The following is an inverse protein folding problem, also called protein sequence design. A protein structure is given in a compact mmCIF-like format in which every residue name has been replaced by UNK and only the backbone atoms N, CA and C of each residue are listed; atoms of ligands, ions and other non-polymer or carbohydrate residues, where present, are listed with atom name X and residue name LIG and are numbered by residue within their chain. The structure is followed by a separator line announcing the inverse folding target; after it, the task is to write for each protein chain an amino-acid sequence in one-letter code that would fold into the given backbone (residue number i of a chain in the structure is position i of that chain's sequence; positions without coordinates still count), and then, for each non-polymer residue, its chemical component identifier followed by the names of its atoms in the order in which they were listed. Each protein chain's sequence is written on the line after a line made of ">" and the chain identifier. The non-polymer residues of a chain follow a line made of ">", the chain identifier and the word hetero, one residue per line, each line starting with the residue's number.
data_IF_943247345939
#
_entry.id   IF_943247345939
#
_cell.length_a   1.000
_cell.length_b   1.000
_cell.length_c   1.000
_cell.angle_alpha   90.00
_cell.angle_beta   90.00
_cell.angle_gamma   90.00
#
_symmetry.space_group_name_H-M   'P 1'
#
loop_
_entity.id
_entity.type
_entity.pdbx_description
1 polymer ?
#
# COMPACT_ATOMS: atom_id res chain seq x y z
N UNK A 1 6.86 8.23 -9.86
CA UNK A 1 5.96 7.95 -9.24
C UNK A 1 5.14 6.55 -8.78
N UNK A 2 5.62 5.83 -7.60
CA UNK A 2 4.86 4.64 -7.33
C UNK A 2 3.64 4.42 -6.62
N UNK A 3 3.08 3.81 -6.60
CA UNK A 3 1.32 3.72 -6.25
C UNK A 3 2.00 2.47 -5.19
N UNK A 4 1.05 2.55 -3.93
CA UNK A 4 1.61 1.16 -3.01
C UNK A 4 0.11 0.81 -2.68
N UNK A 5 -0.39 -0.06 -3.17
CA UNK A 5 -2.06 -0.72 -2.51
C UNK A 5 -1.84 -1.73 -1.81
N UNK A 6 -3.11 -2.18 -0.75
CA UNK A 6 -3.56 -2.76 -0.29
C UNK A 6 -4.83 -3.15 -0.15
N UNK A 7 -5.51 -4.00 -0.25
CA UNK A 7 -7.15 -3.97 0.26
C UNK A 7 -7.60 -3.58 1.28
N UNK A 8 -8.52 -3.08 1.21
CA UNK A 8 -8.36 -2.17 2.72
C UNK A 8 -8.88 -2.95 4.07
N UNK A 9 -9.33 -3.71 3.94
CA UNK A 9 -9.38 -4.90 4.86
C UNK A 9 -8.35 -5.11 5.64
N UNK A 10 -7.31 -5.89 4.80
CA UNK A 10 -5.76 -5.83 4.92
C UNK A 10 -5.37 -5.03 5.73
N UNK A 11 -5.29 -3.75 5.07
CA UNK A 11 -4.87 -2.57 5.83
C UNK A 11 -5.42 -2.62 7.16
N UNK A 12 -6.24 -2.16 7.14
CA UNK A 12 -6.95 -2.15 8.65
C UNK A 12 -6.67 -3.03 9.70
N UNK A 13 -6.78 -4.82 8.91
CA UNK A 13 -5.96 -5.40 9.98
C UNK A 13 -4.68 -5.38 10.11
N UNK A 14 -3.75 -5.07 9.58
CA UNK A 14 -2.64 -4.39 10.06
C UNK A 14 -2.60 -3.09 11.01
N UNK A 15 -3.36 -2.24 10.17
CA UNK A 15 -3.60 -0.85 11.24
C UNK A 15 -3.42 -1.58 12.81
N UNK A 16 -4.44 -2.70 12.98
CA UNK A 16 -4.88 -3.24 14.50
C UNK A 16 -3.81 -3.36 15.27
N UNK A 17 -3.16 -4.54 14.36
CA UNK A 17 -1.83 -5.44 14.51
C UNK A 17 -0.50 -4.35 14.74
N UNK A 18 -0.64 -3.07 14.47
CA UNK A 18 0.47 -2.34 15.00
C UNK A 18 0.26 -1.58 16.43
N UNK A 19 -0.65 -1.63 16.71
CA UNK A 19 -1.82 -1.28 18.01
C UNK A 19 -1.18 0.50 18.48
N UNK A 20 -0.30 1.15 17.71
CA UNK A 20 0.07 2.83 18.16
C UNK A 20 -0.46 3.85 16.79
N UNK A 21 -2.01 3.56 16.62
CA UNK A 21 -2.57 3.91 15.42
C UNK A 21 -4.01 4.08 15.71
N UNK A 22 -4.49 5.25 15.52
CA UNK A 22 -5.64 5.47 15.72
C UNK A 22 -6.69 4.86 14.65
N UNK A 23 -7.64 3.99 15.15
CA UNK A 23 -8.30 2.75 14.35
C UNK A 23 -9.07 3.77 13.31
N UNK A 24 -9.33 3.33 11.65
CA UNK A 24 -9.80 3.56 10.86
C UNK A 24 -9.69 4.14 9.55
N UNK A 25 -8.04 4.74 9.82
CA UNK A 25 -7.51 5.54 9.08
C UNK A 25 -6.94 4.65 7.86
N UNK A 26 -6.16 3.40 8.18
CA UNK A 26 -6.10 2.63 7.26
C UNK A 26 -7.29 2.22 6.06
N UNK A 27 -8.60 1.97 6.11
CA UNK A 27 -9.49 1.56 6.00
C UNK A 27 -10.41 3.02 5.17
N UNK A 28 -10.20 4.00 5.29
CA UNK A 28 -10.43 5.12 4.63
C UNK A 28 -9.64 5.88 3.57
N UNK A 29 -8.15 5.46 3.53
CA UNK A 29 -7.48 5.84 3.10
C UNK A 29 -7.24 4.83 1.61
N UNK A 30 -7.65 3.16 1.77
CA UNK A 30 -6.88 2.78 1.21
C UNK A 30 -7.35 2.52 -0.67
N UNK A 31 -8.73 3.18 -0.73
CA UNK A 31 -8.76 3.43 -2.22
C UNK A 31 -8.82 5.06 -2.69
N UNK A 32 -9.09 6.10 -2.32
CA UNK A 32 -9.43 7.42 -2.62
C UNK A 32 -8.10 8.34 -2.83
N UNK A 33 -6.87 8.00 -1.98
CA UNK A 33 -5.49 8.36 -2.53
C UNK A 33 -5.09 8.31 -3.74
N UNK A 34 -6.04 6.97 -4.39
CA UNK A 34 -5.25 6.89 -5.76
C UNK A 34 -6.19 7.17 -6.55
N UNK A 35 -7.23 7.74 -6.43
CA UNK A 35 -8.12 8.15 -7.38
C UNK A 35 -7.51 9.36 -8.38
N UNK A 36 -7.32 9.32 -10.10
CA UNK A 36 -7.09 10.20 -10.25
C UNK A 36 -5.44 10.38 -10.54
N UNK A 37 -4.91 9.59 -10.05
CA UNK A 37 -3.50 9.29 -9.55
C UNK A 37 -2.83 8.59 -10.91
N UNK A 38 -1.78 8.55 -11.66
CA UNK A 38 -1.31 8.23 -12.75
C UNK A 38 0.24 8.06 -11.62
N UNK A 39 0.66 6.33 -11.75
CA UNK A 39 1.88 5.95 -11.47
C UNK A 39 2.58 5.59 -12.36
N UNK A 40 4.02 5.60 -12.84
CA UNK A 40 4.39 4.72 -13.19
C UNK A 40 4.87 3.04 -13.32
N UNK A 41 5.01 2.90 -11.84
CA UNK A 41 4.33 1.52 -11.35
C UNK A 41 3.51 1.60 -9.80
N UNK A 42 2.54 0.13 -10.10
CA UNK A 42 2.06 0.51 -9.11
C UNK A 42 2.33 -1.12 -8.12
N UNK A 43 2.72 -1.56 -7.01
CA UNK A 43 2.69 -2.60 -5.97
C UNK A 43 1.55 -2.91 -4.96
N UNK A 44 1.01 -3.88 -4.82
CA UNK A 44 0.52 -4.57 -4.43
C UNK A 44 0.55 -4.77 -2.76
N UNK A 45 0.50 -4.87 -2.16
CA UNK A 45 1.21 -5.27 -0.46
C UNK A 45 -0.07 -6.29 0.12
N UNK A 46 -1.37 -6.83 -0.26
CA UNK A 46 -1.96 -7.33 0.06
C UNK A 46 -1.72 -8.94 0.48
N UNK A 47 -1.16 -9.39 -0.49
CA UNK A 47 -0.06 -11.10 -0.72
C UNK A 47 1.21 -10.62 -1.75
N UNK A 48 1.69 -9.60 -1.77
CA UNK A 48 3.53 -9.46 -1.79
C UNK A 48 3.80 -9.26 -0.44
N UNK A 49 5.16 -9.60 -0.08
CA UNK A 49 6.23 -9.05 0.78
C UNK A 49 6.61 -7.78 0.47
N UNK A 50 6.98 -6.50 1.35
CA UNK A 50 7.30 -5.44 1.63
C UNK A 50 8.76 -5.88 0.66
N UNK A 51 9.99 -7.09 0.63
CA UNK A 51 11.05 -6.89 0.36
C UNK A 51 10.83 -7.34 -1.18
N UNK A 52 10.11 -8.01 -1.97
CA UNK A 52 9.69 -7.90 -3.27
C UNK A 52 8.82 -7.34 -3.56
N UNK A 53 8.24 -6.25 -3.33
CA UNK A 53 7.68 -4.79 -3.97
C UNK A 53 8.81 -4.11 -3.73
N UNK A 54 9.84 -3.97 -2.91
CA UNK A 54 11.13 -2.82 -2.94
C UNK A 54 11.78 -3.98 -4.31
N UNK A 55 12.22 -4.68 -4.60
CA UNK A 55 12.93 -5.10 -5.51
C UNK A 55 12.25 -4.87 -6.64
N UNK A 56 10.68 -4.86 -7.11
CA UNK A 56 10.04 -4.33 -8.07
C UNK A 56 10.27 -3.10 -8.18
N UNK A 57 9.88 -2.01 -7.25
CA UNK A 57 10.77 -1.04 -7.44
C UNK A 57 11.93 -0.51 -7.88
N UNK A 58 12.98 -1.28 -7.35
CA UNK A 58 14.25 -1.25 -8.00
C UNK A 58 14.67 -1.22 -9.00
N UNK A 59 13.96 -2.46 -9.66
CA UNK A 59 14.22 -2.61 -11.50
C UNK A 59 13.53 -1.84 -12.39
N UNK A 60 12.37 -0.83 -11.58
CA UNK A 60 12.24 0.55 -12.29
C UNK A 60 13.29 1.61 -12.42
N UNK A 61 13.89 1.86 -11.56
CA UNK A 61 15.25 2.80 -11.35
C UNK A 61 16.28 2.50 -11.83
N UNK A 62 16.73 3.40 -13.43
CA UNK A 62 17.91 3.55 -13.96
C UNK A 62 18.95 4.71 -13.27
#
# INVERSE_FOLDING_TARGET
>A
WVGVRCESAVAAGREIARGDRVRGMAAAQAEVVHEGVFYDLEVDTTHTESLVCARAIAAKVT
#
